data_IF_904694072893
#
_entry.id   IF_904694072893
#
_cell.length_a   1.000
_cell.length_b   1.000
_cell.length_c   1.000
_cell.angle_alpha   90.00
_cell.angle_beta   90.00
_cell.angle_gamma   90.00
#
_symmetry.space_group_name_H-M   'P 1'
#
loop_
_entity.id
_entity.type
_entity.pdbx_description
1 polymer ?
#
# COMPACT_ATOMS: atom_id res chain seq x y z
N UNK A 1 10.37 33.89 27.41
CA UNK A 1 9.55 33.31 26.20
C UNK A 1 10.43 32.34 25.23
N UNK A 2 9.90 30.94 25.71
CA UNK A 2 10.63 29.69 25.20
C UNK A 2 9.74 28.89 24.19
N UNK A 3 10.20 29.35 23.16
CA UNK A 3 9.39 28.20 22.18
C UNK A 3 10.42 27.65 21.29
N UNK A 4 10.66 26.52 21.77
CA UNK A 4 11.40 25.24 20.97
C UNK A 4 10.57 24.71 19.51
N UNK A 5 10.84 25.36 18.45
CA UNK A 5 10.10 24.90 17.32
C UNK A 5 10.57 23.71 17.05
N UNK A 6 8.64 23.11 17.15
CA UNK A 6 8.49 21.46 16.62
C UNK A 6 9.31 22.07 15.16
N UNK A 7 10.29 20.71 15.17
CA UNK A 7 11.20 20.65 14.38
C UNK A 7 10.36 19.64 13.62
N UNK A 8 9.83 20.01 12.27
CA UNK A 8 8.81 19.59 11.45
C UNK A 8 9.09 18.19 11.55
N UNK A 9 8.76 17.23 11.70
CA UNK A 9 8.26 15.88 11.59
C UNK A 9 8.53 15.73 10.09
N UNK A 10 10.06 15.06 9.70
CA UNK A 10 10.14 15.67 7.93
C UNK A 10 9.24 14.74 7.08
N UNK A 11 8.38 15.18 6.25
CA UNK A 11 7.79 14.21 5.27
C UNK A 11 8.89 13.72 4.23
N UNK A 12 9.67 12.59 5.19
CA UNK A 12 10.59 11.65 4.50
C UNK A 12 9.70 11.23 2.96
N UNK A 13 10.17 11.31 1.95
CA UNK A 13 9.10 10.47 0.97
C UNK A 13 9.38 9.34 0.79
N UNK A 14 8.82 8.23 1.66
CA UNK A 14 9.32 7.36 1.88
C UNK A 14 9.45 6.80 0.29
N UNK A 15 10.65 5.95 0.28
CA UNK A 15 11.25 5.55 -1.22
C UNK A 15 10.47 3.38 -1.43
N UNK A 16 9.20 4.10 -0.93
CA UNK A 16 8.57 2.58 -0.76
C UNK A 16 8.14 2.09 -2.28
N UNK A 17 9.17 0.90 -2.29
CA UNK A 17 8.99 -0.02 -3.34
C UNK A 17 7.80 -0.22 -4.07
N UNK A 18 7.46 0.72 -5.26
CA UNK A 18 5.96 0.48 -5.76
C UNK A 18 5.17 -0.91 -5.74
N UNK A 19 6.17 -1.69 -5.75
CA UNK A 19 6.07 -3.51 -5.76
C UNK A 19 5.58 -4.12 -4.66
N UNK A 20 6.24 -3.33 -3.19
CA UNK A 20 6.46 -3.94 -2.28
C UNK A 20 4.58 -4.04 -1.24
N UNK A 21 3.87 -3.18 -1.83
CA UNK A 21 2.12 -3.11 -1.30
C UNK A 21 1.67 -4.55 -2.25
N UNK A 22 2.00 -3.66 -3.62
CA UNK A 22 1.19 -5.32 -4.99
C UNK A 22 1.62 -6.62 -4.21
N UNK A 23 2.89 -6.88 -3.50
CA UNK A 23 3.25 -8.65 -2.99
C UNK A 23 3.02 -8.93 -1.83
N UNK A 24 2.62 -7.35 -0.98
CA UNK A 24 1.97 -8.08 0.46
C UNK A 24 0.28 -8.40 0.03
N UNK A 25 -0.29 -7.66 -0.72
CA UNK A 25 -2.08 -7.86 -1.74
C UNK A 25 -1.52 -9.57 -1.71
N UNK A 26 -0.60 -9.71 -2.91
CA UNK A 26 -0.83 -10.67 -3.49
C UNK A 26 -0.56 -11.83 -2.34
N UNK A 27 0.70 -11.71 -1.52
CA UNK A 27 0.32 -12.71 -0.56
C UNK A 27 -0.63 -12.93 0.53
N UNK A 28 -1.36 -12.32 0.69
CA UNK A 28 -2.58 -12.04 1.43
C UNK A 28 -4.03 -12.76 0.87
N UNK A 29 -3.18 -13.59 -0.71
CA UNK A 29 -4.19 -14.28 -1.38
C UNK A 29 -3.86 -15.86 -0.85
N UNK A 30 -2.80 -16.26 -0.59
CA UNK A 30 -2.13 -17.35 -0.30
C UNK A 30 -3.25 -18.37 0.46
N UNK A 31 -3.77 -17.49 1.61
CA UNK A 31 -4.87 -18.71 2.22
C UNK A 31 -6.29 -17.80 1.98
N UNK A 32 -6.78 -17.84 0.35
CA UNK A 32 -8.01 -17.73 0.16
C UNK A 32 -8.97 -18.32 0.42
N UNK A 33 -8.54 -19.57 0.02
CA UNK A 33 -9.36 -21.06 0.04
C UNK A 33 -10.08 -21.47 1.30
N UNK A 34 -9.20 -20.84 2.53
CA UNK A 34 -9.98 -20.97 4.21
C UNK A 34 -10.83 -19.77 4.27
N UNK A 35 -10.65 -18.74 3.01
CA UNK A 35 -11.95 -17.66 3.89
C UNK A 35 -13.00 -17.69 3.20
N UNK A 36 -13.98 -17.33 3.57
CA UNK A 36 -15.35 -17.00 3.08
C UNK A 36 -15.59 -16.87 1.77
N UNK A 37 -15.89 -17.34 0.60
CA UNK A 37 -16.32 -16.67 -0.89
C UNK A 37 -16.77 -14.88 -0.79
N UNK A 38 -17.98 -14.80 0.15
CA UNK A 38 -17.94 -13.17 0.09
C UNK A 38 -16.55 -12.01 0.35
N UNK A 39 -15.57 -13.07 1.50
CA UNK A 39 -14.68 -12.19 1.48
C UNK A 39 -13.25 -12.22 0.12
N UNK A 40 -13.89 -13.13 -1.02
CA UNK A 40 -12.41 -12.97 -1.73
C UNK A 40 -12.53 -11.89 -3.00
N UNK A 41 -13.89 -11.38 -3.14
CA UNK A 41 -14.09 -9.67 -3.87
C UNK A 41 -13.16 -8.65 -3.32
N UNK A 42 -13.57 -9.01 -1.70
CA UNK A 42 -13.05 -7.97 -1.37
C UNK A 42 -11.12 -7.76 -1.25
N UNK A 43 -10.56 -9.09 -1.12
CA UNK A 43 -9.13 -9.58 -1.44
C UNK A 43 -8.79 -9.39 -2.37
N UNK A 44 -9.20 -9.20 -3.66
CA UNK A 44 -8.72 -9.15 -4.92
C UNK A 44 -8.77 -8.12 -5.09
N UNK A 45 -9.74 -7.10 -4.84
CA UNK A 45 -10.18 -5.13 -4.93
C UNK A 45 -8.94 -4.36 -4.20
N UNK A 46 -8.55 -5.34 -3.03
CA UNK A 46 -6.95 -5.04 -2.57
C UNK A 46 -6.17 -4.91 -3.14
N UNK A 47 -5.90 -6.01 -3.99
CA UNK A 47 -4.92 -6.17 -5.10
C UNK A 47 -5.17 -5.30 -6.05
N UNK A 48 -6.08 -5.31 -7.20
CA UNK A 48 -6.52 -4.23 -7.70
C UNK A 48 -6.30 -2.63 -7.22
N UNK A 49 -6.50 -2.20 -6.09
CA UNK A 49 -5.68 -0.37 -5.63
C UNK A 49 -4.44 -1.10 -5.82
N UNK A 50 -3.82 -1.37 -5.12
CA UNK A 50 -2.31 -1.86 -4.78
C UNK A 50 -1.28 -1.62 -6.37
N UNK A 51 -1.99 -2.40 -7.47
CA UNK A 51 -1.22 -2.46 -8.45
C UNK A 51 -1.75 -1.03 -9.46
N UNK A 52 -3.16 -0.19 -8.99
CA UNK A 52 -3.14 0.90 -9.73
C UNK A 52 -2.44 1.62 -9.14
N UNK A 53 -1.90 1.57 -7.83
CA UNK A 53 -1.04 2.65 -7.05
C UNK A 53 0.34 2.38 -7.46
N UNK A 54 0.85 1.89 -8.23
CA UNK A 54 1.77 1.21 -8.40
C UNK A 54 1.92 1.88 -9.84
N UNK A 55 1.20 1.53 -10.71
CA UNK A 55 1.70 1.83 -11.99
C UNK A 55 1.31 3.49 -11.70
N UNK A 56 0.19 3.67 -10.79
CA UNK A 56 0.38 5.62 -11.32
C UNK A 56 1.75 6.12 -10.94
N UNK A 57 1.94 5.68 -9.79
CA UNK A 57 3.75 5.97 -9.38
C UNK A 57 4.58 5.91 -10.59
N UNK A 58 4.35 4.43 -11.23
CA UNK A 58 5.61 4.71 -12.62
C UNK A 58 5.06 5.65 -13.54
N UNK A 59 3.77 6.12 -13.96
CA UNK A 59 3.09 6.73 -15.02
C UNK A 59 3.73 8.20 -14.64
N UNK A 60 4.39 8.88 -13.62
CA UNK A 60 4.25 10.23 -13.26
C UNK A 60 5.86 10.11 -13.97
N UNK A 61 5.80 10.31 -15.00
CA UNK A 61 7.33 10.61 -15.79
C UNK A 61 7.46 12.09 -16.66
#
# INVERSE_FOLDING_TARGET
MSHPGADQAGDVPQDTDPLAGVTEAVRALDDLDQRPVAEHVERFDAVHTELTVALSSIDKV
#
